data_IF_338876769036
#
_entry.id   IF_338876769036
#
_cell.length_a   1.000
_cell.length_b   1.000
_cell.length_c   1.000
_cell.angle_alpha   90.00
_cell.angle_beta   90.00
_cell.angle_gamma   90.00
#
_symmetry.space_group_name_H-M   'P 1'
#
loop_
_entity.id
_entity.type
_entity.pdbx_description
1 polymer ?
#
# COMPACT_ATOMS: atom_id res chain seq x y z
N UNK A 1 -16.12 -25.91 3.86
CA UNK A 1 -15.57 -26.36 2.63
C UNK A 1 -14.53 -25.77 2.17
N UNK A 2 -13.34 -26.64 1.77
CA UNK A 2 -12.49 -26.38 1.05
C UNK A 2 -12.06 -26.02 -0.07
N UNK A 3 -12.49 -24.71 -0.41
CA UNK A 3 -12.93 -24.34 -2.10
C UNK A 3 -11.22 -24.32 -2.59
N UNK A 4 -11.07 -25.11 -3.50
CA UNK A 4 -10.34 -25.63 -4.15
C UNK A 4 -9.78 -24.72 -5.26
N UNK A 5 -10.11 -22.97 -4.62
CA UNK A 5 -9.25 -22.14 -5.67
C UNK A 5 -8.27 -22.33 -6.76
N UNK A 6 -7.09 -22.66 -5.89
CA UNK A 6 -5.83 -23.00 -7.00
C UNK A 6 -6.26 -23.95 -7.96
N UNK A 7 -7.10 -24.88 -8.11
CA UNK A 7 -7.33 -25.43 -9.22
C UNK A 7 -8.04 -24.69 -10.79
N UNK A 8 -9.01 -23.40 -10.14
CA UNK A 8 -9.19 -22.20 -11.03
C UNK A 8 -8.05 -22.24 -11.95
N UNK A 9 -7.16 -21.32 -11.04
CA UNK A 9 -6.13 -20.50 -11.76
C UNK A 9 -5.13 -21.42 -12.22
N UNK A 10 -4.82 -22.65 -12.21
CA UNK A 10 -4.02 -23.50 -12.84
C UNK A 10 -3.79 -23.83 -14.36
N UNK A 11 -5.00 -23.57 -15.11
CA UNK A 11 -5.07 -23.29 -16.08
C UNK A 11 -4.05 -21.96 -16.79
N UNK A 12 -4.22 -21.45 -16.11
CA UNK A 12 -3.81 -20.03 -16.58
C UNK A 12 -2.25 -19.34 -15.91
N UNK A 13 -2.12 -20.03 -14.85
CA UNK A 13 -0.79 -19.72 -14.34
C UNK A 13 -0.07 -20.83 -14.15
N UNK A 14 1.22 -21.36 -13.56
CA UNK A 14 2.53 -22.29 -13.70
C UNK A 14 2.30 -22.41 -12.00
N UNK A 15 2.26 -23.88 -11.26
CA UNK A 15 2.69 -24.15 -10.33
C UNK A 15 3.05 -23.08 -9.15
N UNK A 16 4.39 -22.69 -9.65
CA UNK A 16 5.42 -21.78 -8.83
C UNK A 16 4.92 -20.37 -8.94
N UNK A 17 3.78 -20.28 -9.64
CA UNK A 17 2.83 -19.04 -9.22
C UNK A 17 1.62 -18.88 -8.77
N UNK A 18 1.23 -20.18 -8.15
CA UNK A 18 -0.19 -20.59 -6.72
C UNK A 18 0.65 -21.05 -5.71
N UNK A 19 0.69 -20.29 -4.75
CA UNK A 19 0.29 -21.00 -3.48
C UNK A 19 -0.68 -20.84 -2.75
N UNK A 20 -0.96 -22.09 -2.12
CA UNK A 20 -2.09 -22.08 -1.12
C UNK A 20 -2.13 -22.11 0.31
N UNK A 21 -2.90 -21.31 1.39
CA UNK A 21 -2.49 -21.01 2.65
C UNK A 21 -1.52 -19.87 2.85
N UNK A 22 -1.36 -18.69 2.03
CA UNK A 22 0.43 -18.71 2.27
C UNK A 22 0.05 -17.28 2.99
N UNK A 23 0.67 -17.24 4.24
CA UNK A 23 0.83 -16.77 5.69
C UNK A 23 0.78 -15.14 4.93
N UNK A 24 -0.47 -14.24 4.87
CA UNK A 24 -0.29 -13.18 4.78
C UNK A 24 0.84 -12.05 6.10
N UNK A 25 1.22 -12.25 6.96
CA UNK A 25 2.19 -11.93 7.39
C UNK A 25 3.61 -11.84 7.01
N UNK A 26 4.02 -12.33 5.77
CA UNK A 26 5.15 -12.71 5.01
C UNK A 26 4.84 -11.32 4.29
N UNK A 27 3.70 -11.10 3.77
CA UNK A 27 3.26 -10.02 2.65
C UNK A 27 3.07 -8.48 2.91
N UNK A 28 2.83 -8.72 4.04
CA UNK A 28 2.84 -7.17 4.63
C UNK A 28 3.97 -6.52 5.66
N UNK A 29 4.27 -5.06 6.29
CA UNK A 29 5.18 -4.37 6.71
C UNK A 29 5.04 -4.59 7.59
N UNK A 30 4.00 -4.57 8.37
CA UNK A 30 3.26 -4.86 10.00
C UNK A 30 4.07 -6.18 10.46
N UNK A 31 4.01 -7.11 9.34
CA UNK A 31 4.15 -8.75 9.77
C UNK A 31 3.05 -9.27 10.22
N UNK A 32 2.17 -9.00 10.38
CA UNK A 32 0.63 -10.04 10.55
C UNK A 32 -0.25 -9.96 9.50
N UNK A 33 -0.90 -11.05 9.90
CA UNK A 33 -1.82 -11.44 9.18
C UNK A 33 -2.05 -13.11 8.76
N UNK A 34 -3.05 -13.44 8.67
CA UNK A 34 -3.50 -15.02 8.74
C UNK A 34 -3.33 -15.71 7.20
N UNK A 35 -3.82 -16.91 6.89
CA UNK A 35 -3.53 -17.58 5.88
C UNK A 35 -4.41 -16.57 4.95
N UNK A 36 -4.07 -16.36 3.21
CA UNK A 36 -4.50 -16.44 2.21
C UNK A 36 -5.16 -17.76 1.61
N UNK A 37 -6.51 -17.92 1.26
CA UNK A 37 -6.69 -19.46 0.99
C UNK A 37 -5.90 -19.60 -0.96
N UNK A 38 -6.32 -18.72 -1.25
CA UNK A 38 -5.58 -18.87 -2.29
C UNK A 38 -4.36 -17.61 -2.58
N UNK A 39 -2.89 -17.62 -3.41
CA UNK A 39 -1.98 -16.36 -3.43
C UNK A 39 -1.35 -16.31 -4.93
N UNK A 40 -1.98 -15.60 -5.24
CA UNK A 40 -0.95 -15.79 -6.87
C UNK A 40 -0.16 -14.76 -7.40
N UNK A 41 0.98 -15.24 -8.36
CA UNK A 41 1.81 -14.22 -8.30
C UNK A 41 2.20 -14.41 -10.09
N UNK A 42 1.08 -13.67 -10.26
CA UNK A 42 1.33 -13.18 -11.99
C UNK A 42 2.47 -12.27 -12.20
N UNK A 43 3.21 -12.44 -13.80
CA UNK A 43 4.23 -12.02 -14.20
C UNK A 43 3.75 -10.83 -15.27
N UNK A 44 2.35 -10.76 -15.87
CA UNK A 44 2.48 -10.02 -16.83
C UNK A 44 1.35 -9.40 -16.64
N UNK A 45 0.57 -8.40 -17.46
CA UNK A 45 -0.48 -7.26 -17.12
C UNK A 45 -1.63 -9.13 -17.94
N UNK A 46 -1.34 -9.61 -19.03
CA UNK A 46 -2.46 -10.39 -19.36
C UNK A 46 -3.11 -11.72 -18.47
N UNK A 47 -1.45 -12.00 -17.60
CA UNK A 47 -2.08 -13.41 -16.52
C UNK A 47 -3.27 -12.11 -15.18
N UNK A 48 -3.05 -10.87 -14.69
CA UNK A 48 -3.87 -10.63 -14.21
C UNK A 48 -4.87 -10.27 -14.72
N UNK A 49 -5.32 -9.84 -16.15
CA UNK A 49 -6.75 -9.73 -16.71
C UNK A 49 -7.48 -11.25 -16.79
N UNK A 50 -6.74 -12.53 -17.25
CA UNK A 50 -6.92 -13.71 -16.80
C UNK A 50 -7.65 -13.95 -15.64
N UNK A 51 -6.93 -13.91 -14.56
CA UNK A 51 -7.56 -14.06 -13.06
C UNK A 51 -8.50 -13.15 -12.42
N UNK A 52 -8.75 -11.87 -13.01
CA UNK A 52 -10.02 -11.23 -12.61
C UNK A 52 -10.94 -12.08 -13.41
N UNK A 53 -11.03 -12.09 -14.90
CA UNK A 53 -11.74 -12.60 -15.55
C UNK A 53 -12.45 -14.37 -15.01
N UNK A 54 -11.19 -14.64 -14.56
CA UNK A 54 -11.66 -16.34 -13.93
C UNK A 54 -12.07 -16.33 -12.71
N UNK A 55 -11.66 -15.09 -11.65
CA UNK A 55 -12.33 -14.88 -10.57
C UNK A 55 -14.04 -14.45 -10.39
N UNK A 56 -13.72 -13.63 -11.76
CA UNK A 56 -15.51 -12.40 -11.56
C UNK A 56 -16.41 -13.90 -12.26
N UNK A 57 -15.88 -14.96 -13.03
CA UNK A 57 -16.55 -16.29 -13.81
C UNK A 57 -16.48 -17.04 -12.89
N UNK A 58 -16.10 -17.16 -11.73
CA UNK A 58 -16.49 -18.64 -11.04
C UNK A 58 -16.64 -18.18 -9.38
N UNK A 59 -17.18 -16.80 -9.13
CA UNK A 59 -17.42 -16.04 -7.88
C UNK A 59 -16.26 -16.05 -7.03
N UNK A 60 -15.24 -16.02 -7.31
CA UNK A 60 -13.96 -16.07 -6.07
C UNK A 60 -13.49 -14.77 -5.90
N UNK A 61 -13.98 -14.43 -4.35
CA UNK A 61 -13.58 -13.24 -3.73
C UNK A 61 -11.88 -12.90 -4.27
N UNK A 62 -11.67 -11.46 -4.85
CA UNK A 62 -10.22 -10.91 -5.29
C UNK A 62 -9.90 -9.97 -4.46
N UNK A 63 -8.27 -10.23 -3.79
CA UNK A 63 -7.89 -9.40 -3.24
C UNK A 63 -6.55 -8.97 -3.73
N UNK A 64 -6.62 -7.51 -4.58
CA UNK A 64 -5.42 -7.12 -5.38
C UNK A 64 -4.09 -6.67 -4.15
N UNK A 65 -3.62 -7.24 -4.03
CA UNK A 65 -2.10 -6.64 -3.49
C UNK A 65 -0.93 -6.26 -3.67
N UNK A 66 0.02 -5.09 -3.40
CA UNK A 66 1.15 -4.08 -4.07
C UNK A 66 2.23 -4.93 -2.70
N UNK A 67 2.45 -3.69 -2.46
CA UNK A 67 3.74 -3.93 -1.52
C UNK A 67 3.30 -4.06 0.18
N UNK A 68 2.19 -4.41 0.25
CA UNK A 68 1.43 -4.48 1.61
C UNK A 68 1.73 -3.50 2.70
N UNK A 69 2.31 -2.27 2.24
CA UNK A 69 2.92 -1.39 2.97
C UNK A 69 2.06 -0.27 4.09
N UNK A 70 0.71 -0.75 3.64
CA UNK A 70 -0.94 0.20 4.25
C UNK A 70 -1.93 -0.88 4.51
N UNK A 71 -1.35 -1.76 5.59
CA UNK A 71 -2.34 -3.13 5.22
C UNK A 71 -1.97 -3.75 7.17
N UNK A 72 -3.40 -4.21 7.28
CA UNK A 72 -3.47 -4.93 8.62
C UNK A 72 -4.48 -6.09 8.10
N UNK A 73 -4.10 -7.51 7.81
CA UNK A 73 -4.38 -8.17 7.80
C UNK A 73 -4.81 -9.50 9.16
N UNK A 74 -6.23 -9.62 8.83
CA UNK A 74 -6.88 -10.33 10.24
C UNK A 74 -6.18 -11.36 10.38
N UNK A 75 -6.60 -12.21 11.59
CA UNK A 75 -5.85 -13.27 11.92
C UNK A 75 -5.74 -14.64 11.27
N UNK A 76 -7.42 -14.38 10.83
CA UNK A 76 -8.37 -15.79 10.09
C UNK A 76 -7.69 -15.55 8.62
N UNK A 77 -7.45 -14.23 8.14
CA UNK A 77 -6.62 -14.38 6.56
C UNK A 77 -7.94 -13.94 6.05
N UNK A 78 -7.25 -14.03 4.71
CA UNK A 78 -8.33 -13.88 3.22
C UNK A 78 -8.86 -14.97 2.79
N UNK A 79 -9.77 -14.90 2.67
CA UNK A 79 -10.74 -15.67 1.99
C UNK A 79 -10.95 -15.52 0.38
N UNK A 80 -10.52 -16.78 -0.76
CA UNK A 80 -10.96 -16.16 -2.14
C UNK A 80 -9.29 -16.18 -2.23
N UNK A 81 -9.29 -15.21 -3.14
CA UNK A 81 -7.58 -15.26 -4.06
C UNK A 81 -7.11 -13.82 -4.15
N UNK A 82 -5.60 -13.92 -3.78
CA UNK A 82 -4.80 -12.64 -3.63
C UNK A 82 -3.90 -12.58 -4.51
N UNK A 83 -3.92 -11.47 -5.04
CA UNK A 83 -2.97 -11.24 -6.74
C UNK A 83 -2.22 -10.38 -5.75
N UNK A 84 -1.00 -10.89 -6.29
CA UNK A 84 0.41 -10.62 -6.30
C UNK A 84 0.76 -9.47 -7.03
N UNK A 85 0.74 -8.31 -7.00
CA UNK A 85 1.39 -7.55 -8.40
C UNK A 85 3.19 -7.47 -8.42
N UNK A 86 2.96 -8.00 -7.43
CA UNK A 86 5.36 -7.38 -7.18
C UNK A 86 6.21 -8.28 -8.10
N UNK A 87 5.50 -9.22 -9.11
CA UNK A 87 5.98 -9.61 -9.95
C UNK A 87 6.04 -8.80 -11.25
N UNK A 88 5.05 -7.88 -11.44
CA UNK A 88 5.39 -6.89 -12.44
C UNK A 88 6.16 -5.65 -12.34
N UNK A 89 7.06 -5.55 -13.36
CA UNK A 89 8.29 -5.23 -12.98
C UNK A 89 8.36 -4.08 -13.95
N UNK A 90 7.85 -3.76 -14.91
CA UNK A 90 7.99 -3.28 -16.58
C UNK A 90 8.38 -1.81 -16.45
N UNK A 91 9.47 -0.69 -16.40
CA UNK A 91 9.09 0.42 -16.35
C UNK A 91 9.78 1.12 -18.02
N UNK A 92 9.06 2.14 -18.26
CA UNK A 92 9.39 2.85 -19.96
C UNK A 92 9.67 4.12 -19.79
N UNK A 93 10.03 4.66 -20.39
CA UNK A 93 10.41 6.05 -20.65
C UNK A 93 10.39 6.65 -21.95
N UNK A 94 9.66 7.26 -22.15
CA UNK A 94 8.79 8.12 -23.44
C UNK A 94 8.78 9.81 -23.08
N UNK A 95 9.91 10.34 -23.43
CA UNK A 95 10.27 11.78 -22.88
C UNK A 95 10.27 12.07 -21.52
N UNK A 96 9.60 12.81 -20.93
CA UNK A 96 9.07 13.06 -20.12
C UNK A 96 8.48 11.88 -19.08
N UNK A 97 7.60 11.18 -19.30
CA UNK A 97 6.63 10.24 -19.32
C UNK A 97 7.19 8.96 -18.67
N UNK A 98 7.10 8.79 -17.38
CA UNK A 98 7.59 7.62 -16.90
C UNK A 98 6.56 6.08 -16.85
N UNK A 99 6.43 5.22 -17.40
CA UNK A 99 5.08 4.70 -17.52
C UNK A 99 5.67 3.03 -16.48
N UNK A 100 5.18 2.94 -15.03
CA UNK A 100 5.91 1.78 -14.26
C UNK A 100 4.37 0.89 -13.88
N UNK A 101 4.71 -0.27 -13.86
CA UNK A 101 4.04 -1.20 -13.73
C UNK A 101 3.71 -1.05 -12.13
N UNK A 102 2.66 -1.41 -11.74
CA UNK A 102 2.29 -1.66 -10.27
C UNK A 102 2.78 -2.12 -9.33
N UNK A 103 4.06 -3.50 -9.82
CA UNK A 103 4.36 -4.33 -8.60
C UNK A 103 5.83 -3.21 -8.27
N UNK A 104 6.22 -2.21 -9.24
CA UNK A 104 7.28 -1.75 -8.88
C UNK A 104 7.33 -1.29 -7.63
N UNK A 105 8.63 -1.45 -6.78
CA UNK A 105 8.58 -0.56 -5.57
C UNK A 105 8.79 0.74 -5.85
N UNK A 106 8.28 1.76 -4.61
CA UNK A 106 8.00 3.32 -5.08
C UNK A 106 9.28 3.71 -5.50
N UNK A 107 10.12 3.54 -4.16
CA UNK A 107 11.60 3.60 -4.05
C UNK A 107 12.60 3.69 -5.50
N UNK A 108 12.24 2.12 -5.82
CA UNK A 108 12.91 2.00 -7.18
C UNK A 108 12.36 3.30 -8.55
N UNK A 109 11.26 2.68 -8.67
CA UNK A 109 10.53 4.11 -9.49
C UNK A 109 11.43 5.43 -9.63
N UNK A 110 11.48 6.16 -7.86
CA UNK A 110 11.81 7.18 -8.08
C UNK A 110 13.83 7.12 -7.90
N UNK A 111 14.24 6.11 -8.44
CA UNK A 111 15.60 5.86 -8.38
C UNK A 111 15.87 6.02 -9.62
N UNK A 112 14.95 5.57 -10.94
CA UNK A 112 14.84 5.21 -11.92
C UNK A 112 14.65 6.54 -12.75
N UNK A 113 13.95 7.36 -12.05
CA UNK A 113 13.34 8.75 -12.26
C UNK A 113 14.70 9.56 -12.29
N UNK A 114 15.61 9.62 -11.27
CA UNK A 114 16.86 9.99 -10.87
C UNK A 114 17.84 9.79 -12.13
N UNK A 115 17.96 8.13 -12.23
CA UNK A 115 18.89 7.77 -13.42
C UNK A 115 18.90 8.59 -14.64
N UNK A 116 17.31 9.01 -15.41
CA UNK A 116 16.75 9.43 -16.21
C UNK A 116 16.81 11.30 -16.40
N UNK A 117 17.30 11.66 -14.95
CA UNK A 117 17.43 12.76 -14.76
C UNK A 117 15.94 13.62 -14.85
N UNK A 118 14.72 13.28 -14.34
CA UNK A 118 13.67 13.57 -14.22
C UNK A 118 13.39 14.10 -12.55
N UNK A 119 13.13 14.78 -12.59
CA UNK A 119 12.38 15.63 -10.89
C UNK A 119 11.19 15.42 -10.90
N UNK A 120 10.67 15.33 -9.61
CA UNK A 120 8.86 14.98 -9.17
C UNK A 120 8.54 14.17 -8.69
N UNK A 121 9.65 13.15 -8.54
CA UNK A 121 9.47 11.49 -7.33
C UNK A 121 10.28 11.70 -6.30
N UNK A 122 11.22 12.77 -6.04
CA UNK A 122 11.65 13.02 -4.78
C UNK A 122 11.47 12.80 -3.37
N UNK A 123 9.81 13.00 -3.26
CA UNK A 123 9.15 12.81 -2.51
C UNK A 123 8.89 11.76 -2.13
N UNK A 124 9.00 10.52 -2.89
CA UNK A 124 8.55 9.34 -3.21
C UNK A 124 9.41 8.14 -2.99
N UNK A 125 11.12 8.39 -2.88
CA UNK A 125 11.65 7.74 -3.20
C UNK A 125 12.53 7.01 -1.43
N UNK A 126 11.42 7.43 -0.34
CA UNK A 126 11.78 6.56 0.92
C UNK A 126 9.92 6.20 1.56
N UNK A 127 9.03 6.34 -0.01
CA UNK A 127 7.63 5.54 0.52
C UNK A 127 7.82 4.29 0.29
N UNK A 128 7.60 3.65 1.69
CA UNK A 128 7.54 1.73 1.50
C UNK A 128 5.98 1.70 0.64
N UNK A 129 5.93 0.67 -0.71
CA UNK A 129 5.34 -0.51 -0.90
C UNK A 129 5.65 -0.47 -2.60
N UNK A 130 3.85 -0.55 -2.98
CA UNK A 130 4.51 -0.51 -4.72
C UNK A 130 3.94 0.93 -6.11
N UNK A 131 4.26 0.96 -6.48
CA UNK A 131 3.59 2.05 -7.35
C UNK A 131 1.94 1.99 -7.65
N UNK A 132 1.22 0.93 -7.87
CA UNK A 132 -0.04 0.51 -7.74
C UNK A 132 -0.79 0.62 -6.49
N UNK A 133 0.36 0.20 -5.23
CA UNK A 133 -0.77 0.60 -3.79
C UNK A 133 -0.51 2.35 -3.37
N UNK A 134 0.72 2.94 -4.32
CA UNK A 134 0.90 4.48 -3.96
C UNK A 134 -0.42 4.96 -4.88
N UNK A 135 -0.11 4.74 -6.02
CA UNK A 135 -1.71 5.51 -6.67
C UNK A 135 -3.04 5.03 -5.82
N UNK A 136 -3.14 3.83 -5.75
CA UNK A 136 -4.30 3.26 -5.06
C UNK A 136 -4.46 4.32 -3.86
N UNK A 137 -3.33 4.45 -2.88
CA UNK A 137 -3.91 4.94 -1.54
C UNK A 137 -3.34 6.87 -1.77
N UNK A 138 -3.08 7.16 -3.62
CA UNK A 138 -2.80 8.94 -3.19
C UNK A 138 -1.46 9.52 -2.54
N UNK A 139 -0.60 8.09 -2.45
CA UNK A 139 0.68 7.94 -1.24
C UNK A 139 1.26 9.64 -1.46
N UNK A 140 1.29 10.10 -0.73
CA UNK A 140 2.55 11.08 -0.49
C UNK A 140 3.05 11.68 0.77
N UNK A 141 4.15 12.45 0.76
CA UNK A 141 5.31 12.98 1.91
C UNK A 141 5.68 14.15 1.40
N UNK A 142 5.99 14.93 2.23
CA UNK A 142 6.95 16.21 2.43
C UNK A 142 6.54 17.48 1.13
N UNK A 143 5.11 17.27 0.90
CA UNK A 143 4.27 18.05 -0.20
C UNK A 143 3.85 17.94 -1.04
N UNK A 144 4.69 16.45 -1.26
CA UNK A 144 4.55 15.83 -2.78
C UNK A 144 3.71 14.90 -2.38
N UNK A 145 2.85 14.03 -3.72
CA UNK A 145 1.35 13.19 -3.79
C UNK A 145 1.49 12.72 -5.18
N UNK A 146 1.01 11.42 -4.98
CA UNK A 146 0.92 10.61 -6.10
C UNK A 146 0.07 11.31 -7.56
N UNK A 147 -1.30 11.90 -7.07
CA UNK A 147 -2.12 12.75 -7.96
C UNK A 147 -1.57 13.74 -8.58
N UNK A 148 -0.23 14.41 -7.96
CA UNK A 148 0.02 15.38 -8.83
C UNK A 148 1.08 15.44 -10.19
N UNK A 149 1.48 14.14 -10.02
CA UNK A 149 2.60 13.45 -11.29
C UNK A 149 1.68 12.45 -11.92
N UNK A 150 0.71 11.71 -11.51
CA UNK A 150 0.38 10.76 -12.34
C UNK A 150 -0.48 11.56 -13.53
N UNK A 151 -0.52 10.94 -14.49
CA UNK A 151 -1.69 11.49 -15.84
C UNK A 151 -2.47 10.76 -16.66
N UNK A 152 -2.39 9.00 -16.27
CA UNK A 152 -3.09 7.88 -16.43
C UNK A 152 -2.93 7.07 -15.36
N UNK A 153 -3.74 5.76 -15.31
CA UNK A 153 -3.78 4.67 -14.85
C UNK A 153 -4.04 3.44 -15.97
N UNK A 154 -3.58 2.57 -16.24
CA UNK A 154 -3.84 1.79 -16.52
C UNK A 154 -4.66 0.80 -15.58
N UNK A 155 -5.48 -0.07 -16.34
CA UNK A 155 -6.28 -0.91 -15.17
C UNK A 155 -7.09 -2.28 -16.00
N UNK A 156 -7.51 -3.63 -14.98
CA UNK A 156 -8.11 -4.47 -15.53
C UNK A 156 -9.46 -4.62 -14.13
N UNK A 157 -10.63 -4.54 -15.12
CA UNK A 157 -11.57 -4.75 -14.45
C UNK A 157 -12.23 -6.28 -14.30
N UNK A 158 -13.28 -6.36 -13.52
CA UNK A 158 -13.37 -7.65 -13.03
C UNK A 158 -14.08 -8.69 -14.39
N UNK A 159 -14.15 -8.16 -15.69
CA UNK A 159 -14.19 -8.81 -16.91
C UNK A 159 -13.18 -9.35 -17.42
N UNK A 160 -11.96 -8.69 -17.08
CA UNK A 160 -10.93 -8.65 -18.12
C UNK A 160 -10.64 -8.03 -18.96
N UNK A 161 -11.25 -7.04 -19.04
CA UNK A 161 -11.12 -5.68 -19.85
C UNK A 161 -10.08 -4.59 -19.34
N UNK A 162 -8.97 -4.19 -20.20
CA UNK A 162 -8.09 -3.74 -19.96
C UNK A 162 -8.84 -1.89 -20.17
N UNK A 163 -8.49 -0.90 -19.62
CA UNK A 163 -9.44 0.60 -19.16
C UNK A 163 -7.87 1.30 -18.92
N UNK A 164 -8.13 2.36 -19.69
CA UNK A 164 -7.15 3.50 -19.41
C UNK A 164 -7.63 4.81 -18.94
N UNK A 165 -7.56 4.77 -17.70
CA UNK A 165 -7.95 6.35 -17.11
C UNK A 165 -7.48 7.57 -17.06
N UNK A 166 -7.90 8.62 -17.72
CA UNK A 166 -7.01 10.02 -17.42
C UNK A 166 -7.07 10.64 -16.30
N UNK A 167 -5.72 11.31 -15.31
CA UNK A 167 -5.97 11.85 -14.63
C UNK A 167 -7.23 12.96 -14.23
N UNK A 168 -7.82 13.37 -15.22
CA UNK A 168 -8.99 14.17 -15.16
C UNK A 168 -10.02 13.88 -14.90
N UNK A 169 -10.14 12.47 -15.65
CA UNK A 169 -11.39 11.84 -14.88
C UNK A 169 -11.20 11.08 -13.23
N UNK A 170 -10.23 11.11 -12.95
CA UNK A 170 -9.78 10.49 -11.50
C UNK A 170 -10.20 11.19 -10.63
N UNK A 171 -11.14 11.12 -9.72
CA UNK A 171 -11.33 12.43 -8.21
C UNK A 171 -10.65 11.90 -7.07
N UNK A 172 -9.10 11.51 -7.59
CA UNK A 172 -8.13 12.07 -6.02
C UNK A 172 -8.32 12.81 -5.56
N UNK A 173 -8.24 12.24 -3.88
CA UNK A 173 -8.28 13.16 -2.56
C UNK A 173 -7.38 12.59 -1.60
N UNK A 174 -6.99 13.48 -0.68
CA UNK A 174 -6.18 13.03 0.40
C UNK A 174 -6.85 10.97 0.93
N UNK A 175 -5.54 10.94 0.63
CA UNK A 175 -5.33 9.38 1.10
C UNK A 175 -6.88 8.61 0.05
N UNK A 176 -7.08 9.06 -1.13
CA UNK A 176 -8.48 8.75 -1.47
C UNK A 176 -8.31 8.83 -2.90
N UNK A 177 -8.50 7.34 -3.57
CA UNK A 177 -8.36 7.29 -5.49
C UNK A 177 -9.88 6.33 -5.56
N UNK A 178 -9.94 6.30 -6.90
CA UNK A 178 -11.35 5.79 -7.89
C UNK A 178 -11.04 4.43 -7.42
N UNK A 179 -9.73 4.19 -7.51
CA UNK A 179 -9.87 2.35 -7.28
C UNK A 179 -10.19 1.96 -5.81
N UNK A 180 -10.26 2.75 -5.00
CA UNK A 180 -10.79 1.90 -3.96
C UNK A 180 -12.23 1.56 -3.79
N UNK A 181 -13.17 2.11 -4.60
CA UNK A 181 -14.59 1.67 -4.75
C UNK A 181 -14.94 0.92 -6.49
N UNK A 182 -13.78 1.38 -7.20
CA UNK A 182 -14.56 0.34 -8.66
C UNK A 182 -14.16 -1.05 -8.73
N UNK A 183 -13.15 -1.35 -7.90
CA UNK A 183 -12.94 -2.98 -7.82
C UNK A 183 -12.03 -3.03 -8.84
N UNK A 184 -11.18 -2.54 -9.75
CA UNK A 184 -10.34 -2.58 -10.89
C UNK A 184 -9.16 -2.61 -10.37
N UNK A 185 -8.13 -3.88 -11.13
CA UNK A 185 -6.85 -3.91 -10.69
C UNK A 185 -5.71 -2.94 -11.60
N UNK A 186 -4.93 -2.53 -11.02
CA UNK A 186 -3.87 -1.67 -11.37
C UNK A 186 -2.94 -1.93 -11.78
N UNK A 187 -3.19 -1.93 -13.39
CA UNK A 187 -2.11 -2.91 -14.18
C UNK A 187 -0.39 -1.85 -13.96
N UNK A 188 -0.57 -0.56 -14.49
CA UNK A 188 0.53 0.17 -14.82
C UNK A 188 -0.22 1.68 -14.56
N UNK A 189 0.97 2.45 -13.92
CA UNK A 189 0.89 4.32 -14.00
C UNK A 189 1.75 5.04 -14.63
N UNK A 190 0.85 5.72 -15.50
CA UNK A 190 2.11 6.94 -16.36
C UNK A 190 2.40 8.28 -15.33
N UNK A 191 3.55 8.69 -15.33
CA UNK A 191 3.62 9.74 -14.51
C UNK A 191 4.31 10.76 -15.08
N UNK A 192 4.30 12.01 -15.39
CA UNK A 192 4.60 13.01 -16.11
C UNK A 192 5.96 13.96 -15.29
N UNK A 193 6.97 13.72 -15.06
CA UNK A 193 7.92 14.18 -14.75
C UNK A 193 9.10 15.62 -15.50
N UNK A 194 9.11 16.34 -14.69
CA UNK A 194 10.13 17.18 -15.07
C UNK A 194 11.76 17.38 -15.48
N UNK A 195 12.53 17.67 -16.62
CA UNK A 195 13.69 17.29 -16.75
C UNK A 195 14.45 18.38 -15.47
N UNK A 196 15.68 17.56 -15.05
CA UNK A 196 16.10 18.00 -13.78
C UNK A 196 17.04 17.38 -13.32
N UNK A 197 18.22 18.63 -12.68
CA UNK A 197 19.94 18.16 -12.64
C UNK A 197 20.14 16.80 -11.91
N UNK A 198 20.68 15.66 -12.02
CA UNK A 198 20.23 14.64 -11.53
C UNK A 198 21.54 14.27 -9.68
N UNK A 199 22.31 15.56 -9.61
CA UNK A 199 22.62 16.00 -8.23
C UNK A 199 22.11 17.03 -7.54
N UNK A 200 20.76 17.54 -8.00
CA UNK A 200 19.86 18.21 -7.33
C UNK A 200 18.93 17.33 -6.53
N UNK A 201 18.34 16.58 -7.47
CA UNK A 201 17.10 15.48 -7.22
C UNK A 201 17.97 14.41 -6.50
N UNK A 202 18.81 14.33 -6.41
CA UNK A 202 20.14 12.80 -5.34
C UNK A 202 19.84 13.40 -4.16
N UNK A 203 20.05 15.67 -4.13
CA UNK A 203 20.55 15.67 -2.70
C UNK A 203 19.25 15.98 -1.83
N UNK A 204 18.01 16.23 -2.84
CA UNK A 204 16.87 16.48 -2.67
C UNK A 204 16.33 14.80 -1.90
N UNK A 205 16.50 13.83 -2.59
CA UNK A 205 16.21 12.19 -2.07
C UNK A 205 16.56 12.11 -0.73
N UNK A 206 18.15 12.01 -0.66
CA UNK A 206 19.14 11.99 0.26
C UNK A 206 18.46 12.74 1.82
N UNK A 207 18.30 14.09 1.53
CA UNK A 207 17.75 14.92 2.63
C UNK A 207 16.11 14.36 3.04
N UNK A 208 15.20 13.98 2.36
CA UNK A 208 14.10 13.22 2.47
C UNK A 208 14.35 12.59 3.14
N UNK A 209 15.26 11.54 2.49
CA UNK A 209 14.92 9.90 3.15
C UNK A 209 15.84 10.21 4.69
N UNK A 210 16.60 11.44 4.69
CA UNK A 210 17.23 11.40 6.25
C UNK A 210 16.59 11.87 7.10
N UNK A 211 15.83 12.99 6.62
CA UNK A 211 14.70 13.56 7.68
C UNK A 211 13.40 12.11 8.05
N UNK A 212 12.98 11.38 7.40
CA UNK A 212 12.58 10.09 7.69
C UNK A 212 12.95 9.17 8.42
N UNK A 213 14.32 8.98 8.22
CA UNK A 213 14.72 7.84 9.24
C UNK A 213 14.97 8.60 10.57
N UNK A 214 15.43 9.95 10.63
CA UNK A 214 15.31 10.45 12.11
C UNK A 214 14.05 10.63 12.66
N UNK A 215 13.10 10.54 12.07
CA UNK A 215 11.71 10.78 12.97
C UNK A 215 11.04 9.61 12.78
N UNK A 216 10.47 8.38 11.73
CA UNK A 216 9.96 7.31 12.01
C UNK A 216 10.84 6.11 12.16
N UNK A 217 9.90 5.00 12.86
CA UNK A 217 10.32 3.89 13.63
C UNK A 217 10.59 2.73 12.35
N UNK A 218 11.67 3.59 11.31
CA UNK A 218 12.19 2.47 10.24
C UNK A 218 12.54 1.19 10.48
N UNK A 219 13.28 0.75 11.60
CA UNK A 219 13.49 -0.33 12.37
C UNK A 219 12.50 -1.32 12.47
N UNK A 220 11.43 -0.65 12.46
CA UNK A 220 10.23 -1.38 13.63
C UNK A 220 9.10 -1.79 12.35
N UNK A 221 8.32 -2.68 12.32
CA UNK A 221 7.22 -3.42 11.63
C UNK A 221 6.65 -2.51 11.80
N UNK A 222 5.82 -1.62 10.85
CA UNK A 222 4.85 -0.99 10.91
C UNK A 222 4.05 -0.64 9.57
N UNK A 223 2.80 -0.12 9.37
CA UNK A 223 2.14 0.40 8.09
C UNK A 223 1.98 1.64 8.11
N UNK A 224 3.29 2.31 8.40
CA UNK A 224 3.11 4.01 8.33
C UNK A 224 2.04 4.88 9.36
N UNK A 225 1.65 5.46 8.73
CA UNK A 225 0.62 6.32 10.07
C UNK A 225 -0.77 5.48 10.37
N UNK A 226 -0.87 5.23 11.43
CA UNK A 226 -2.01 4.48 11.42
C UNK A 226 -3.29 5.00 11.30
N UNK A 227 -3.34 6.27 11.54
CA UNK A 227 -4.80 6.84 11.57
C UNK A 227 -4.34 8.61 10.56
N UNK A 228 -5.81 8.72 9.49
CA UNK A 228 -5.48 9.89 9.05
C UNK A 228 -5.70 11.25 9.81
N UNK A 229 -4.85 12.09 9.24
CA UNK A 229 -4.80 13.16 9.87
C UNK A 229 -6.47 14.11 10.32
N UNK A 230 -6.69 14.39 11.39
CA UNK A 230 -8.23 14.94 11.39
C UNK A 230 -7.70 16.84 11.09
N UNK A 231 -9.07 17.28 11.11
CA UNK A 231 -8.88 18.65 10.49
C UNK A 231 -8.38 19.63 11.70
N UNK A 232 -7.30 20.26 11.34
CA UNK A 232 -7.28 21.23 12.74
C UNK A 232 -5.90 20.07 13.77
N UNK A 233 -5.67 19.35 13.63
CA UNK A 233 -5.29 18.38 14.47
C UNK A 233 -3.67 17.24 14.00
N UNK A 234 -2.74 16.92 14.62
CA UNK A 234 -1.67 16.33 14.51
C UNK A 234 -1.34 14.96 15.44
N UNK A 235 -1.80 13.57 14.57
CA UNK A 235 -2.38 12.12 15.18
C UNK A 235 -1.26 12.20 16.64
N UNK A 236 0.00 12.50 15.80
CA UNK A 236 0.87 12.21 16.48
C UNK A 236 1.47 12.87 18.20
N UNK A 237 1.57 14.61 17.60
CA UNK A 237 0.90 15.45 19.13
C UNK A 237 0.10 14.92 19.60
N UNK A 238 -1.09 14.59 19.13
CA UNK A 238 -2.05 14.67 20.11
C UNK A 238 -2.09 13.18 20.92
N UNK A 239 -0.63 12.05 20.41
CA UNK A 239 -0.82 10.95 21.54
C UNK A 239 0.29 10.75 22.43
N UNK A 240 1.15 12.15 21.79
CA UNK A 240 2.48 12.55 22.52
C UNK A 240 1.97 13.32 24.26
N UNK A 241 1.11 13.71 23.60
CA UNK A 241 0.34 14.96 24.98
C UNK A 241 -0.44 14.17 25.39
N UNK A 242 -1.04 12.95 25.06
CA UNK A 242 -1.90 11.86 26.18
C UNK A 242 -0.75 11.19 26.68
N UNK A 243 0.53 11.09 26.41
CA UNK A 243 1.65 10.20 27.32
C UNK A 243 1.50 9.01 26.67
N UNK A 244 0.93 8.08 25.49
CA UNK A 244 0.60 7.14 24.70
C UNK A 244 1.93 6.50 23.61
N UNK A 245 3.07 7.19 24.01
CA UNK A 245 4.40 6.66 23.41
C UNK A 245 4.72 5.40 24.52
N UNK A 246 5.01 4.50 23.50
CA UNK A 246 5.15 3.00 24.65
C UNK A 246 4.09 2.80 25.11
N UNK A 247 2.77 2.75 25.07
CA UNK A 247 1.29 2.06 25.17
C UNK A 247 1.28 0.67 24.33
N UNK A 248 1.04 -0.16 25.12
CA UNK A 248 1.00 -1.48 24.44
C UNK A 248 -0.26 -2.22 24.83
N UNK A 249 -0.18 -3.12 24.03
CA UNK A 249 -1.49 -4.16 23.83
C UNK A 249 -0.29 -5.41 23.75
N UNK A 250 -0.51 -6.36 24.14
CA UNK A 250 0.50 -7.31 23.35
C UNK A 250 1.42 -7.03 23.10
N UNK A 251 2.30 -7.46 21.82
CA UNK A 251 3.26 -6.82 20.54
C UNK A 251 2.91 -5.45 20.23
N UNK A 252 2.09 -4.96 19.56
CA UNK A 252 1.30 -4.24 19.27
C UNK A 252 1.53 -2.76 20.44
N UNK A 253 2.29 -1.87 19.99
CA UNK A 253 2.83 -0.62 20.77
C UNK A 253 2.13 0.66 19.67
N UNK A 254 2.31 1.82 20.36
CA UNK A 254 2.49 3.26 20.41
C UNK A 254 4.17 3.29 19.85
N UNK A 255 4.78 4.08 18.81
CA UNK A 255 5.85 4.14 18.76
C UNK A 255 6.40 4.88 19.63
N UNK A 256 7.54 4.84 20.44
CA UNK A 256 8.21 5.86 21.18
C UNK A 256 8.84 6.95 20.59
N UNK A 257 9.22 6.50 19.28
CA UNK A 257 10.21 7.93 18.08
C UNK A 257 9.00 8.04 17.78
N UNK A 258 7.92 7.94 17.30
CA UNK A 258 6.66 8.83 16.50
C UNK A 258 5.46 8.23 16.84
N UNK A 259 4.67 9.00 17.16
CA UNK A 259 3.30 8.42 18.13
C UNK A 259 2.07 8.07 17.34
N UNK A 260 2.20 8.91 15.96
CA UNK A 260 1.42 8.50 15.02
C UNK A 260 1.65 7.15 14.20
N UNK A 261 2.76 6.43 14.66
CA UNK A 261 2.75 5.05 14.34
C UNK A 261 3.08 3.99 15.10
N UNK A 262 1.76 3.23 14.79
CA UNK A 262 1.68 1.62 15.46
C UNK A 262 2.74 1.17 14.95
N UNK A 263 3.83 0.23 15.50
CA UNK A 263 4.98 -0.68 15.49
C UNK A 263 4.06 -2.49 16.32
N UNK A 264 4.73 -3.28 15.34
CA UNK A 264 4.84 -4.81 15.86
C UNK A 264 6.26 -4.97 16.76
N UNK A 265 6.16 -5.19 17.96
CA UNK A 265 7.56 -5.10 18.12
C UNK A 265 8.03 -7.13 18.45
N UNK A 266 6.91 -7.73 17.39
CA UNK A 266 7.79 -8.76 16.80
C UNK A 266 6.56 -9.90 16.81
N UNK A 267 5.72 -9.89 17.78
CA UNK A 267 4.64 -11.21 17.72
C UNK A 267 3.47 -10.84 17.99
N UNK A 268 2.97 -9.45 17.24
CA UNK A 268 1.58 -8.93 17.55
C UNK A 268 0.57 -9.58 16.74
N UNK A 269 -0.40 -10.01 17.26
CA UNK A 269 -1.62 -10.41 16.57
C UNK A 269 -2.75 -9.22 15.87
N UNK A 270 -3.31 -9.41 15.00
CA UNK A 270 -4.43 -8.63 14.59
C UNK A 270 -5.02 -8.12 15.57
N UNK A 271 -5.63 -9.33 16.75
CA UNK A 271 -6.79 -8.77 17.10
C UNK A 271 -5.91 -7.63 18.44
N UNK A 272 -4.44 -7.89 19.11
CA UNK A 272 -3.56 -6.80 19.81
C UNK A 272 -3.66 -5.87 18.88
N UNK A 273 -3.41 -5.65 17.64
CA UNK A 273 -3.53 -4.23 17.14
C UNK A 273 -4.25 -3.27 17.00
N UNK A 274 -5.69 -4.37 16.82
CA UNK A 274 -7.28 -3.93 16.71
C UNK A 274 -7.52 -3.39 18.37
N UNK A 275 -7.24 -3.99 18.85
CA UNK A 275 -7.55 -3.30 20.71
C UNK A 275 -6.81 -2.14 20.69
N UNK A 276 -5.66 -2.33 20.53
CA UNK A 276 -4.69 -0.89 20.77
C UNK A 276 -5.06 -0.04 20.05
N UNK A 277 -5.50 0.16 18.43
CA UNK A 277 -5.73 1.12 17.96
C UNK A 277 -7.29 1.56 18.18
N UNK A 278 -8.06 0.77 18.93
CA UNK A 278 -9.67 1.51 19.72
C UNK A 278 -9.39 1.72 20.38
N UNK A 279 -8.27 1.77 21.77
CA UNK A 279 -8.12 2.07 22.99
C UNK A 279 -7.15 3.55 22.55
N UNK A 280 -6.97 3.90 21.32
CA UNK A 280 -6.12 4.84 20.77
C UNK A 280 -7.37 6.33 20.66
N UNK A 281 -8.34 5.49 19.93
CA UNK A 281 -9.39 6.22 19.32
C UNK A 281 -9.96 6.73 20.41
N UNK A 282 -10.68 6.22 21.61
CA UNK A 282 -11.23 6.26 22.80
C UNK A 282 -10.10 6.90 23.57
N UNK A 283 -9.03 6.80 23.89
CA UNK A 283 -8.45 8.18 25.14
C UNK A 283 -8.60 9.43 23.94
N UNK A 284 -8.34 9.59 22.43
CA UNK A 284 -8.29 10.73 22.01
C UNK A 284 -9.75 11.41 21.79
N UNK A 285 -10.78 10.54 21.57
CA UNK A 285 -11.98 10.72 21.61
C UNK A 285 -12.49 11.47 22.72
N UNK A 286 -12.39 11.04 24.13
CA UNK A 286 -12.38 11.68 26.12
C UNK A 286 -11.74 12.87 25.67
N UNK A 287 -10.87 13.12 25.53
CA UNK A 287 -9.55 14.65 25.43
C UNK A 287 -9.83 15.44 25.05
N UNK A 288 -10.10 15.30 23.09
CA UNK A 288 -10.22 16.00 22.48
C UNK A 288 -11.45 16.43 21.47
N UNK A 289 -12.40 15.40 21.90
CA UNK A 289 -13.73 15.45 21.19
C UNK A 289 -13.59 15.10 19.68
N UNK A 290 -12.36 14.40 19.06
CA UNK A 290 -11.84 14.53 17.74
C UNK A 290 -12.38 12.40 17.47
N UNK A 291 -13.00 11.62 16.45
CA UNK A 291 -12.99 10.92 15.89
C UNK A 291 -11.88 10.24 15.07
N UNK A 292 -11.06 9.43 15.43
CA UNK A 292 -9.80 9.31 14.62
C UNK A 292 -10.02 7.96 13.69
N UNK A 293 -10.00 8.13 12.25
CA UNK A 293 -10.19 7.23 11.54
C UNK A 293 -8.88 6.42 10.90
N UNK A 294 -9.04 5.54 11.00
CA UNK A 294 -7.47 4.35 10.27
C UNK A 294 -7.36 4.90 9.10
N UNK A 295 -6.32 5.04 8.65
CA UNK A 295 -5.44 5.11 7.34
C UNK A 295 -5.21 4.34 6.86
N UNK A 296 -4.72 3.11 7.69
CA UNK A 296 -4.42 2.04 7.44
C UNK A 296 -5.52 0.84 7.24
N UNK A 297 -5.40 0.25 5.89
CA UNK A 297 -6.41 -0.64 5.57
C UNK A 297 -6.64 -1.84 6.13
N UNK A 298 -7.46 -2.52 7.00
CA UNK A 298 -8.15 -3.52 7.65
C UNK A 298 -8.63 -4.53 6.75
N UNK A 299 -8.38 -5.90 6.32
CA UNK A 299 -9.01 -6.45 5.74
C UNK A 299 -8.82 -7.94 6.17
N UNK A 300 -9.28 -9.16 5.74
CA UNK A 300 -9.84 -10.07 6.21
C UNK A 300 -11.39 -10.64 6.48
N UNK A 301 -10.97 -12.67 6.74
CA UNK A 301 -11.89 -12.54 7.27
C UNK A 301 -12.43 -12.29 9.21
N UNK A 302 -13.38 -11.94 9.63
CA UNK A 302 -13.51 -11.51 11.30
C UNK A 302 -13.47 -12.63 12.67
#
# INVERSE_FOLDING_TARGET
MNNDYASIFSSILRENQIKTNEPMKRHTTFGIGGPADCFLMPETTEEVCLITKLAHKHEVPLFVLGGGANLLVRDKGIRGAVVFTGRLHRMERKGNLLTVASGVPTAAAARKALEYGLSGMEFASGIPGSIGGAAYMNAGAYGGEMAKIIVSATTCDAKGDIIVHSIKDMGYGYRHSPFMQNGEAILDITLSLKPGNQKDIEALMKDLNQRRATKQPLEKRSAGSTFKRPDGHFVGQMLEELGLKGFSVGDAQVSEKHAGFLINNGRASCEDMLSLIHQVQQKVKEVYGVDLHTEVQIVGEE
#
